data_IF_935741411121
#
_entry.id   IF_935741411121
#
_cell.length_a   1.000
_cell.length_b   1.000
_cell.length_c   1.000
_cell.angle_alpha   90.00
_cell.angle_beta   90.00
_cell.angle_gamma   90.00
#
_symmetry.space_group_name_H-M   'P 1'
#
loop_
_entity.id
_entity.type
_entity.pdbx_description
1 polymer ?
#
# COMPACT_ATOMS: atom_id res chain seq x y z
N UNK A 1 18.55 10.68 -9.20
CA UNK A 1 18.80 10.06 -8.32
C UNK A 1 18.15 9.31 -8.01
N UNK A 2 18.03 8.18 -8.07
CA UNK A 2 16.81 7.11 -7.33
C UNK A 2 17.33 6.66 -5.92
N UNK A 3 17.04 6.86 -4.77
CA UNK A 3 17.89 6.69 -3.35
C UNK A 3 16.31 5.59 -2.77
N UNK A 4 17.03 4.65 -2.63
CA UNK A 4 16.50 3.41 -2.23
C UNK A 4 16.08 3.45 -0.55
N UNK A 5 14.94 3.96 0.00
CA UNK A 5 14.94 3.90 1.44
C UNK A 5 14.47 2.42 1.99
N UNK A 6 15.16 2.33 2.99
CA UNK A 6 15.36 1.20 3.94
C UNK A 6 14.59 1.21 5.50
N UNK A 7 13.53 0.45 5.45
CA UNK A 7 13.09 0.99 7.03
C UNK A 7 12.91 0.25 7.79
N UNK A 8 13.78 -0.28 8.91
CA UNK A 8 13.79 -1.22 9.83
C UNK A 8 12.94 -0.33 10.49
N UNK A 9 11.74 -1.24 11.28
CA UNK A 9 11.03 -0.96 12.49
C UNK A 9 11.11 -1.95 13.67
N UNK A 10 11.70 -1.52 14.80
CA UNK A 10 11.52 -2.02 16.05
C UNK A 10 10.56 -1.70 17.06
N UNK A 11 9.72 -2.75 16.59
CA UNK A 11 8.34 -1.68 17.67
C UNK A 11 8.09 -2.63 18.85
N UNK A 12 7.82 -1.84 19.80
CA UNK A 12 7.80 -2.68 21.12
C UNK A 12 6.17 -2.60 21.32
N UNK A 13 5.35 -2.56 19.91
CA UNK A 13 3.82 -2.93 19.67
C UNK A 13 3.88 -4.18 19.40
N UNK A 14 2.28 -5.31 19.36
CA UNK A 14 2.10 -6.82 19.18
C UNK A 14 2.18 -6.39 17.56
N UNK A 15 2.80 -5.73 16.92
CA UNK A 15 3.10 -5.93 15.35
C UNK A 15 4.32 -6.93 14.48
N UNK A 16 3.29 -7.20 13.57
CA UNK A 16 4.36 -8.24 12.59
C UNK A 16 5.15 -7.20 11.87
N UNK A 17 6.37 -7.51 11.11
CA UNK A 17 7.19 -6.68 10.34
C UNK A 17 5.85 -6.31 9.06
N UNK A 18 5.16 -7.57 8.49
CA UNK A 18 3.87 -7.51 7.69
C UNK A 18 3.07 -6.98 7.76
N UNK A 19 2.58 -6.91 9.14
CA UNK A 19 1.70 -5.66 9.11
C UNK A 19 1.71 -4.30 9.63
N UNK A 20 3.02 -4.18 9.93
CA UNK A 20 3.70 -2.54 10.07
C UNK A 20 3.74 -1.83 8.65
N UNK A 21 4.34 -3.21 7.31
CA UNK A 21 4.32 -2.18 6.29
C UNK A 21 3.06 -2.04 5.60
N UNK A 22 1.90 -3.17 5.87
CA UNK A 22 0.91 -2.95 5.46
C UNK A 22 0.46 -1.77 5.93
N UNK A 23 0.23 -1.27 7.19
CA UNK A 23 -0.08 -0.08 7.91
C UNK A 23 0.49 1.10 7.38
N UNK A 24 1.45 1.23 7.11
CA UNK A 24 2.78 2.04 6.43
C UNK A 24 2.42 2.19 5.27
N UNK A 25 1.92 1.17 4.22
CA UNK A 25 1.65 1.56 3.08
C UNK A 25 0.50 2.38 3.00
N UNK A 26 -0.77 1.66 3.61
CA UNK A 26 -1.82 2.64 3.75
C UNK A 26 -1.73 3.96 4.03
N UNK A 27 -0.85 4.76 5.37
CA UNK A 27 -0.95 5.91 5.20
C UNK A 27 -0.17 6.44 4.55
N UNK A 28 0.92 6.02 3.64
CA UNK A 28 1.64 6.99 2.92
C UNK A 28 0.57 7.28 1.11
N UNK A 29 -0.29 5.96 1.18
CA UNK A 29 -1.54 6.10 0.18
C UNK A 29 -2.82 7.28 0.84
N UNK A 30 -3.17 7.23 1.98
CA UNK A 30 -3.90 8.30 2.25
C UNK A 30 -3.39 9.72 2.84
N UNK A 31 -2.19 9.84 2.60
CA UNK A 31 -1.67 10.97 2.52
C UNK A 31 -0.84 11.50 1.05
N UNK A 32 -1.41 10.76 -0.11
CA UNK A 32 -1.18 11.11 -1.46
C UNK A 32 0.37 10.71 -1.57
N UNK A 33 1.23 10.08 -1.13
CA UNK A 33 3.01 9.74 -1.30
C UNK A 33 3.00 8.77 -1.69
N UNK A 34 2.28 7.76 -2.35
CA UNK A 34 2.25 7.11 -3.38
C UNK A 34 1.18 6.52 -4.05
N UNK A 35 1.31 6.23 -5.44
CA UNK A 35 0.06 5.44 -5.91
C UNK A 35 -0.65 4.42 -5.19
N UNK A 36 -1.71 3.79 -5.85
CA UNK A 36 -2.36 2.38 -5.01
C UNK A 36 -1.52 1.69 -5.44
N UNK A 37 -0.94 1.44 -6.66
CA UNK A 37 -0.43 0.50 -7.41
C UNK A 37 1.16 0.45 -6.43
N UNK A 38 1.63 1.66 -6.37
CA UNK A 38 3.00 1.71 -5.32
C UNK A 38 2.75 1.00 -4.06
N UNK A 39 1.60 1.37 -3.30
CA UNK A 39 1.50 1.28 -1.93
C UNK A 39 0.79 -0.24 -2.27
N UNK A 40 0.30 -0.62 -2.95
CA UNK A 40 0.11 -2.37 -2.69
C UNK A 40 1.36 -3.32 -2.68
N UNK A 41 2.67 -2.70 -3.52
CA UNK A 41 3.28 -3.43 -4.21
C UNK A 41 4.58 -3.05 -2.61
N UNK A 42 4.45 -2.03 -2.26
CA UNK A 42 5.05 -1.88 -0.75
C UNK A 42 4.67 -2.38 0.62
N UNK A 43 3.10 -2.97 0.44
CA UNK A 43 2.95 -3.86 1.33
C UNK A 43 2.41 -5.23 0.66
N UNK A 44 3.25 -5.57 -0.11
CA UNK A 44 3.03 -7.22 -0.82
C UNK A 44 1.88 -7.60 -1.17
N UNK A 45 0.95 -6.77 -1.47
CA UNK A 45 -0.38 -7.25 -2.11
C UNK A 45 -0.97 -6.90 -3.58
N UNK A 46 -1.39 -7.43 -4.15
CA UNK A 46 -1.93 -6.93 -5.48
C UNK A 46 -3.09 -5.87 -5.16
N UNK A 47 -3.03 -5.24 -6.57
CA UNK A 47 -3.71 -4.33 -6.19
C UNK A 47 -5.31 -4.19 -5.33
N UNK A 48 -5.96 -5.25 -6.17
CA UNK A 48 -7.22 -5.53 -5.56
C UNK A 48 -7.16 -6.09 -4.41
N UNK A 49 -6.27 -6.75 -3.65
CA UNK A 49 -6.41 -7.12 -2.24
C UNK A 49 -6.35 -6.01 -1.36
N UNK A 50 -5.13 -5.27 -2.07
CA UNK A 50 -5.30 -4.03 -1.31
C UNK A 50 -6.07 -2.85 -1.18
N UNK A 51 -7.00 -2.72 -2.40
CA UNK A 51 -8.26 -2.04 -2.13
C UNK A 51 -8.79 -2.84 -0.99
N UNK A 52 -9.03 -3.78 -0.84
CA UNK A 52 -10.25 -4.15 0.50
C UNK A 52 -9.67 -4.05 1.50
N UNK A 53 -8.23 -3.91 1.14
CA UNK A 53 -7.58 -3.43 2.97
C UNK A 53 -7.92 -2.01 3.02
N UNK A 54 -7.72 -1.40 2.16
CA UNK A 54 -8.43 0.08 1.90
C UNK A 54 -9.70 0.46 2.54
N UNK A 55 -10.82 -0.55 2.04
CA UNK A 55 -12.23 -0.57 2.55
C UNK A 55 -12.11 -0.58 4.13
N UNK A 56 -11.19 -1.89 4.27
CA UNK A 56 -11.21 -2.30 5.88
C UNK A 56 -10.36 -0.98 6.88
N UNK A 57 -10.13 -0.42 6.31
CA UNK A 57 -9.41 0.81 7.06
C UNK A 57 -9.97 1.73 7.10
N UNK A 58 -11.46 1.79 6.42
CA UNK A 58 -11.73 3.16 5.74
C UNK A 58 -11.34 4.16 4.60
N UNK A 59 -10.24 3.43 4.12
CA UNK A 59 -9.54 4.62 3.29
C UNK A 59 -10.19 4.90 2.18
N UNK A 60 -10.79 5.99 1.65
CA UNK A 60 -11.10 6.10 0.20
C UNK A 60 -10.27 5.99 -1.09
N UNK A 61 -10.93 5.44 -1.92
CA UNK A 61 -9.85 5.34 -3.09
C UNK A 61 -9.82 6.27 -3.88
N UNK A 62 -9.11 6.96 -4.21
CA UNK A 62 -8.75 8.27 -5.12
C UNK A 62 -7.87 8.15 -6.03
N UNK A 63 -7.79 9.07 -7.07
CA UNK A 63 -6.70 8.88 -7.77
C UNK A 63 -5.66 7.83 -8.75
N UNK A 64 -6.94 6.68 -9.18
CA UNK A 64 -6.61 5.51 -9.36
C UNK A 64 -7.62 5.31 -10.92
N UNK A 65 -7.06 4.81 -11.63
CA UNK A 65 -8.35 4.66 -13.35
C UNK A 65 -8.52 3.43 -13.14
N UNK A 66 -9.31 3.57 -14.36
CA UNK A 66 -9.68 2.22 -14.93
C UNK A 66 -8.88 1.24 -15.19
N UNK A 67 -7.72 1.73 -15.79
CA UNK A 67 -6.42 1.16 -16.47
C UNK A 67 -5.51 0.79 -15.28
N UNK A 68 -5.62 1.08 -14.36
CA UNK A 68 -5.12 0.46 -12.98
C UNK A 68 -5.75 -0.23 -12.87
N UNK A 69 -6.58 -0.76 -12.52
CA UNK A 69 -7.48 -1.71 -12.53
C UNK A 69 -7.47 -2.89 -13.57
N UNK A 70 -7.08 -2.49 -14.96
CA UNK A 70 -6.95 -3.69 -15.99
C UNK A 70 -5.63 -3.85 -15.72
N UNK A 71 -4.40 -3.08 -15.24
CA UNK A 71 -3.11 -3.67 -14.65
C UNK A 71 -2.89 -4.69 -14.15
N UNK A 72 -3.98 -4.76 -13.09
CA UNK A 72 -3.75 -5.67 -12.11
C UNK A 72 -4.37 -6.65 -12.78
N UNK A 73 -5.25 -6.88 -13.78
CA UNK A 73 -6.01 -8.07 -14.02
C UNK A 73 -5.14 -9.02 -15.21
N UNK A 74 -4.31 -8.06 -15.67
CA UNK A 74 -3.19 -8.66 -17.22
C UNK A 74 -1.58 -9.17 -16.40
N UNK A 75 -1.55 -9.60 -14.53
CA UNK A 75 -0.92 -10.30 -13.95
C UNK A 75 -0.83 -11.81 -14.29
#
# INVERSE_FOLDING_TARGET
MTKTTELTLNLPLPLSQEEAKLLFAVKLYEVGKVSLGQAAKLAGFSKRAFMEVLGRYQVPLFNYSAEELREETSV
#
